data_IF_820672261808
#
_entry.id   IF_820672261808
#
_cell.length_a   1.000
_cell.length_b   1.000
_cell.length_c   1.000
_cell.angle_alpha   90.00
_cell.angle_beta   90.00
_cell.angle_gamma   90.00
#
_symmetry.space_group_name_H-M   'P 1'
#
loop_
_entity.id
_entity.type
_entity.pdbx_description
1 polymer ?
#
# COMPACT_ATOMS: atom_id res chain seq x y z
N UNK A 1 32.54 74.19 32.63
CA UNK A 1 33.28 73.15 33.61
C UNK A 1 32.41 71.78 33.42
N UNK A 2 32.37 71.30 31.94
CA UNK A 2 32.55 69.83 32.36
C UNK A 2 32.02 69.29 33.45
N UNK A 3 31.16 67.93 33.17
CA UNK A 3 31.51 66.77 32.59
C UNK A 3 29.88 66.14 31.97
N UNK A 4 30.56 65.56 31.04
CA UNK A 4 29.49 64.57 30.21
C UNK A 4 29.38 63.35 30.68
N UNK A 5 28.63 62.29 30.75
CA UNK A 5 28.28 61.18 31.39
C UNK A 5 27.25 60.48 30.38
N UNK A 6 28.32 60.07 29.34
CA UNK A 6 27.39 59.09 28.52
C UNK A 6 26.89 57.64 29.04
N UNK A 7 25.05 57.53 28.93
CA UNK A 7 24.53 56.56 29.36
C UNK A 7 24.82 55.86 27.93
N UNK A 8 25.53 54.39 28.26
CA UNK A 8 25.78 53.17 26.77
C UNK A 8 24.49 52.52 26.91
N UNK A 9 23.95 52.74 25.52
CA UNK A 9 23.32 51.67 25.07
C UNK A 9 23.01 50.16 26.11
N UNK A 10 21.81 49.30 25.93
CA UNK A 10 21.64 48.37 26.16
C UNK A 10 20.30 47.96 25.71
N UNK A 11 20.52 47.76 23.82
CA UNK A 11 19.12 47.05 23.95
C UNK A 11 19.67 45.33 24.33
N UNK A 12 19.05 45.37 24.99
CA UNK A 12 18.34 44.01 25.23
C UNK A 12 17.16 43.31 24.27
N UNK A 13 17.77 43.00 23.07
CA UNK A 13 17.26 42.08 22.12
C UNK A 13 16.87 41.05 23.83
N UNK A 14 15.85 40.70 23.95
CA UNK A 14 14.93 39.84 24.28
C UNK A 14 14.37 38.84 22.78
N UNK A 15 15.67 38.19 22.44
CA UNK A 15 15.49 36.84 21.44
C UNK A 15 14.67 36.34 22.09
N UNK A 16 13.38 36.27 21.98
CA UNK A 16 12.17 34.99 21.98
C UNK A 16 13.06 33.58 21.11
N UNK A 17 13.33 32.99 22.34
CA UNK A 17 13.89 31.38 21.20
C UNK A 17 12.49 30.93 21.60
N UNK A 18 12.03 31.16 20.64
CA UNK A 18 10.91 30.75 20.21
C UNK A 18 11.65 28.98 19.90
N UNK A 19 12.24 28.23 21.22
CA UNK A 19 12.20 27.15 21.36
C UNK A 19 10.71 26.17 20.98
N UNK A 20 10.51 26.49 19.57
CA UNK A 20 9.21 25.85 18.80
C UNK A 20 9.55 24.27 19.12
N UNK A 21 8.74 24.08 20.45
CA UNK A 21 8.23 22.61 20.68
C UNK A 21 8.14 22.20 19.71
N UNK A 22 9.13 21.37 18.67
CA UNK A 22 8.75 20.31 17.67
C UNK A 22 7.77 19.56 18.23
N UNK A 23 6.66 19.31 17.46
CA UNK A 23 5.67 18.35 17.64
C UNK A 23 6.07 16.80 17.49
N UNK A 24 7.57 16.76 17.66
CA UNK A 24 8.24 15.66 17.38
C UNK A 24 7.11 14.37 17.83
N UNK A 25 6.60 14.34 17.00
CA UNK A 25 5.74 12.74 16.75
C UNK A 25 6.93 11.13 17.02
N UNK A 26 6.44 10.70 17.90
CA UNK A 26 7.32 9.75 18.16
C UNK A 26 7.93 9.13 17.06
N UNK A 27 9.38 8.57 16.86
CA UNK A 27 9.77 8.07 15.66
C UNK A 27 9.28 6.71 15.52
N UNK A 28 9.12 6.52 13.92
CA UNK A 28 8.48 5.48 13.30
C UNK A 28 9.66 4.35 14.09
N UNK A 29 9.23 3.19 14.39
CA UNK A 29 9.98 2.14 14.34
C UNK A 29 9.33 0.79 13.71
N UNK A 30 10.48 0.27 13.48
CA UNK A 30 10.35 -0.84 12.60
C UNK A 30 9.65 -2.05 13.48
N UNK A 31 8.05 -2.67 13.09
CA UNK A 31 7.89 -3.37 13.25
C UNK A 31 7.81 -5.19 12.84
N UNK A 32 7.66 -6.09 13.19
CA UNK A 32 7.08 -7.08 11.93
C UNK A 32 5.88 -8.43 13.02
N UNK A 33 5.63 -8.87 11.99
CA UNK A 33 4.25 -9.76 12.66
C UNK A 33 4.90 -11.46 11.92
N UNK A 34 4.27 -12.06 12.22
CA UNK A 34 4.25 -13.45 11.58
C UNK A 34 3.39 -14.32 12.21
N UNK A 35 2.66 -15.06 11.26
CA UNK A 35 1.60 -15.76 11.48
C UNK A 35 1.98 -17.14 12.06
N UNK A 36 1.26 -17.45 13.50
CA UNK A 36 1.53 -18.56 14.41
C UNK A 36 0.72 -19.52 13.67
N UNK A 37 -0.03 -19.47 12.90
CA UNK A 37 -0.63 -20.59 12.42
C UNK A 37 -0.99 -20.29 10.68
N UNK A 38 -1.59 -21.30 9.95
CA UNK A 38 -1.77 -21.30 8.69
C UNK A 38 -2.84 -20.41 8.64
N UNK A 39 -2.31 -19.00 7.53
CA UNK A 39 -3.11 -17.86 7.14
C UNK A 39 -3.74 -18.88 6.05
N UNK A 40 -5.48 -18.58 5.27
CA UNK A 40 -5.86 -19.04 4.31
C UNK A 40 -6.61 -17.80 3.16
N UNK A 41 -6.15 -16.53 4.28
CA UNK A 41 -6.72 -15.52 3.53
C UNK A 41 -6.05 -13.83 4.05
N UNK A 42 -5.54 -13.19 3.14
CA UNK A 42 -5.05 -11.89 3.64
C UNK A 42 -6.16 -10.76 3.50
N UNK A 43 -6.60 -9.75 4.17
CA UNK A 43 -7.29 -8.18 3.71
C UNK A 43 -6.16 -6.90 4.27
N UNK A 44 -5.47 -6.56 3.62
CA UNK A 44 -4.76 -5.71 4.36
C UNK A 44 -5.26 -4.05 3.01
N UNK A 45 -5.58 -3.47 4.47
CA UNK A 45 -6.10 -2.15 4.06
C UNK A 45 -5.68 -1.08 4.77
N UNK A 46 -4.83 -0.23 3.62
CA UNK A 46 -4.00 1.04 4.71
C UNK A 46 -4.29 2.30 3.60
N UNK A 47 -3.58 3.24 4.40
CA UNK A 47 -3.30 4.14 3.76
C UNK A 47 -2.13 4.78 3.49
N UNK A 48 -1.96 5.48 2.75
CA UNK A 48 -0.71 6.39 2.34
C UNK A 48 0.80 5.51 2.75
N UNK A 49 0.46 4.42 2.61
CA UNK A 49 1.57 3.12 2.50
C UNK A 49 1.72 2.12 0.89
N UNK A 50 2.91 2.52 0.89
CA UNK A 50 3.39 1.67 -0.52
C UNK A 50 3.16 0.06 -0.10
N UNK A 51 2.87 -1.00 -0.82
CA UNK A 51 2.84 -2.46 -0.44
C UNK A 51 3.47 -2.66 -1.31
N UNK A 52 4.38 -3.62 -1.15
CA UNK A 52 5.39 -4.60 -1.74
C UNK A 52 5.45 -5.71 -1.18
N UNK A 53 4.32 -7.01 -1.85
CA UNK A 53 4.38 -8.10 -1.53
C UNK A 53 5.52 -9.16 -2.68
N UNK A 54 5.63 -10.17 -1.98
CA UNK A 54 6.83 -11.33 -2.45
C UNK A 54 6.48 -12.64 -1.53
N UNK A 55 7.27 -13.79 -2.26
CA UNK A 55 7.09 -15.09 -1.87
C UNK A 55 7.70 -15.05 -0.29
N UNK A 56 7.11 -16.18 0.75
CA UNK A 56 8.03 -16.30 1.76
C UNK A 56 8.72 -17.75 1.36
N UNK A 57 10.07 -17.25 2.09
CA UNK A 57 10.95 -18.75 2.13
C UNK A 57 10.48 -19.85 2.78
N UNK A 58 9.59 -19.75 3.69
CA UNK A 58 9.55 -20.44 5.34
C UNK A 58 7.69 -21.22 4.89
N UNK A 59 7.09 -21.09 3.51
CA UNK A 59 5.73 -20.71 3.42
C UNK A 59 4.54 -20.18 4.63
N UNK A 60 5.23 -19.20 5.57
CA UNK A 60 4.52 -18.37 6.82
C UNK A 60 4.19 -17.10 6.08
N UNK A 61 3.06 -16.37 6.63
CA UNK A 61 3.10 -14.92 6.12
C UNK A 61 4.46 -13.74 7.14
N UNK A 62 4.70 -13.21 6.47
CA UNK A 62 5.36 -12.31 7.19
C UNK A 62 5.39 -11.00 7.05
N UNK A 63 5.06 -9.82 7.49
CA UNK A 63 5.19 -8.44 7.33
C UNK A 63 6.06 -8.01 8.02
N UNK A 64 6.63 -7.14 7.27
CA UNK A 64 7.28 -5.88 7.80
C UNK A 64 7.36 -4.25 7.82
N UNK A 65 6.85 -3.76 8.58
CA UNK A 65 6.03 -2.27 8.72
C UNK A 65 6.73 -1.21 9.49
N UNK A 66 6.69 -0.30 9.39
CA UNK A 66 6.98 0.79 10.51
C UNK A 66 5.87 1.61 11.11
N UNK A 67 5.39 2.09 12.76
CA UNK A 67 4.70 2.27 13.26
C UNK A 67 5.05 3.56 14.43
N UNK A 68 4.48 4.35 14.41
CA UNK A 68 4.75 5.43 15.99
C UNK A 68 2.97 5.45 16.77
N UNK A 69 2.77 5.99 18.01
CA UNK A 69 1.95 6.67 18.81
C UNK A 69 0.65 7.02 17.84
N UNK A 70 0.93 7.91 16.49
CA UNK A 70 -0.08 8.17 15.76
C UNK A 70 -0.20 7.87 14.57
N UNK A 71 0.79 6.98 14.49
CA UNK A 71 0.04 6.25 12.95
C UNK A 71 0.56 4.58 12.95
N UNK A 72 -0.60 4.06 13.48
CA UNK A 72 -0.26 2.43 13.41
C UNK A 72 -1.12 1.85 13.09
N UNK A 73 -1.07 0.30 13.07
CA UNK A 73 -1.88 -0.85 12.55
C UNK A 73 -2.98 -1.19 13.49
N UNK A 74 -4.51 -1.93 13.27
CA UNK A 74 -4.73 -3.20 13.86
C UNK A 74 -4.38 -4.12 12.73
N UNK A 75 -3.99 -5.28 13.64
CA UNK A 75 -3.88 -6.66 13.22
C UNK A 75 -4.29 -7.54 13.97
N UNK A 76 -5.51 -8.29 13.70
CA UNK A 76 -6.07 -9.40 13.57
C UNK A 76 -6.36 -10.93 13.12
N UNK A 77 -6.25 -11.81 13.34
CA UNK A 77 -6.73 -13.04 12.67
C UNK A 77 -8.17 -13.58 13.08
N UNK A 78 -9.10 -13.70 11.88
CA UNK A 78 -10.09 -14.34 12.46
C UNK A 78 -10.53 -16.15 12.67
N UNK A 79 -11.32 -16.37 13.30
CA UNK A 79 -11.66 -17.87 13.26
C UNK A 79 -11.23 -18.55 12.21
N UNK A 80 -11.85 -17.96 10.92
CA UNK A 80 -11.74 -18.66 9.73
C UNK A 80 -9.70 -18.26 9.18
N UNK A 81 -9.12 -18.29 9.88
CA UNK A 81 -7.55 -18.04 9.56
C UNK A 81 -7.24 -16.74 8.27
N UNK A 82 -8.28 -15.44 9.01
CA UNK A 82 -8.11 -14.56 7.63
C UNK A 82 -7.46 -13.21 8.90
N UNK A 83 -6.28 -12.92 8.09
CA UNK A 83 -5.09 -11.97 8.57
C UNK A 83 -6.03 -10.99 7.83
N UNK A 84 -6.15 -9.43 8.76
CA UNK A 84 -6.39 -8.44 8.59
C UNK A 84 -5.75 -7.53 8.75
N UNK A 85 -4.80 -6.50 8.49
CA UNK A 85 -4.34 -5.45 8.77
C UNK A 85 -4.89 -3.87 8.58
N UNK A 86 -5.67 -2.93 8.96
CA UNK A 86 -5.94 -1.89 8.90
C UNK A 86 -5.29 -0.98 9.34
N UNK A 87 -4.50 0.20 8.86
CA UNK A 87 -4.21 1.80 9.27
C UNK A 87 -5.41 2.20 10.51
N UNK A 88 -4.75 2.19 11.22
CA UNK A 88 -5.31 2.99 12.28
C UNK A 88 -4.72 4.24 13.03
N UNK A 89 -4.69 5.40 13.72
CA UNK A 89 -4.54 6.86 13.42
C UNK A 89 -4.48 7.65 14.89
N UNK A 90 -3.97 7.94 15.92
CA UNK A 90 -4.60 9.25 16.31
C UNK A 90 -3.95 10.40 16.50
N UNK A 91 -3.69 10.90 14.87
CA UNK A 91 -3.73 12.21 14.52
C UNK A 91 -4.37 13.22 14.50
N UNK A 92 -4.19 13.89 15.07
CA UNK A 92 -4.68 15.28 15.30
C UNK A 92 -5.02 15.95 13.97
N UNK A 93 -6.15 16.93 13.42
CA UNK A 93 -5.80 17.77 12.18
C UNK A 93 -4.67 18.50 12.15
N UNK A 94 -3.60 19.30 13.16
CA UNK A 94 -2.55 19.74 13.22
C UNK A 94 -1.14 18.90 12.48
N UNK A 95 -1.19 17.52 13.34
CA UNK A 95 -0.42 17.04 12.19
C UNK A 95 -0.28 16.40 11.12
N UNK A 96 -1.55 16.67 10.45
CA UNK A 96 -1.03 17.00 8.74
C UNK A 96 -1.03 17.72 8.15
N UNK A 97 -0.30 19.12 8.87
CA UNK A 97 0.33 19.94 8.32
C UNK A 97 1.78 20.56 9.10
N UNK A 98 2.68 19.23 7.44
CA UNK A 98 3.93 19.87 7.29
C UNK A 98 4.45 18.55 6.22
N UNK A 99 5.96 17.82 7.04
CA UNK A 99 5.96 17.30 5.52
C UNK A 99 5.57 15.73 6.04
N UNK A 100 5.29 15.10 5.01
CA UNK A 100 5.28 14.09 4.85
C UNK A 100 6.25 12.96 5.68
N UNK A 101 5.86 11.78 6.30
CA UNK A 101 7.17 11.19 6.75
C UNK A 101 8.00 10.16 5.28
N UNK A 102 9.15 10.55 5.63
CA UNK A 102 10.23 9.81 4.87
C UNK A 102 9.85 8.00 4.55
N UNK A 103 10.14 8.07 2.70
CA UNK A 103 9.76 7.01 1.80
C UNK A 103 9.70 5.68 2.58
N UNK A 104 10.82 5.80 3.54
CA UNK A 104 11.12 3.97 4.60
C UNK A 104 10.25 3.64 5.40
N UNK A 105 9.45 4.44 5.88
CA UNK A 105 8.74 4.54 6.76
C UNK A 105 7.34 4.24 6.63
N UNK A 106 6.86 4.61 5.63
CA UNK A 106 5.70 4.23 4.18
C UNK A 106 5.70 3.32 3.68
N UNK A 107 6.46 2.11 3.81
CA UNK A 107 6.48 0.98 3.12
C UNK A 107 5.65 -0.34 4.04
N UNK A 108 5.62 -1.16 3.62
CA UNK A 108 4.75 -2.29 4.33
C UNK A 108 5.33 -3.41 3.43
N UNK A 109 6.09 -4.03 3.86
CA UNK A 109 6.84 -5.59 2.88
C UNK A 109 5.91 -6.56 3.67
N UNK A 110 5.16 -7.42 2.65
CA UNK A 110 4.17 -8.45 2.82
C UNK A 110 4.90 -9.55 1.95
N UNK A 111 5.41 -10.69 2.60
CA UNK A 111 5.74 -12.10 2.49
C UNK A 111 4.42 -13.26 2.31
N UNK A 112 4.12 -13.57 1.07
CA UNK A 112 3.05 -14.72 1.73
C UNK A 112 3.65 -16.38 1.25
N UNK A 113 3.06 -17.02 1.93
CA UNK A 113 2.89 -18.65 0.86
C UNK A 113 2.74 -18.43 -0.21
N UNK A 114 3.34 -19.57 -1.32
CA UNK A 114 3.05 -19.65 -2.63
C UNK A 114 1.82 -20.49 -2.91
N UNK A 115 0.69 -20.28 -3.55
CA UNK A 115 -0.33 -21.40 -3.70
C UNK A 115 -0.64 -21.74 -2.50
N UNK A 116 -0.83 -21.39 -1.05
CA UNK A 116 -1.52 -21.43 0.08
C UNK A 116 -3.25 -20.60 0.00
N UNK A 117 -2.89 -19.34 -0.27
CA UNK A 117 -4.02 -18.37 0.20
C UNK A 117 -5.16 -18.57 -0.80
N UNK A 118 -6.28 -18.75 -0.43
CA UNK A 118 -7.60 -18.47 -1.12
C UNK A 118 -8.10 -17.43 -1.21
N UNK A 119 -7.54 -15.91 -0.41
CA UNK A 119 -7.21 -14.54 -0.98
C UNK A 119 -6.59 -13.98 -0.81
N UNK A 120 -6.23 -12.80 -1.49
CA UNK A 120 -5.63 -11.41 -1.27
C UNK A 120 -6.24 -10.53 -1.49
N UNK A 121 -6.41 -9.64 -0.42
CA UNK A 121 -6.75 -8.34 -0.54
C UNK A 121 -5.98 -7.29 -0.57
N UNK A 122 -5.62 -6.29 -0.99
CA UNK A 122 -4.91 -5.41 -0.85
C UNK A 122 -5.52 -4.17 -1.04
N UNK A 123 -5.49 -2.47 -0.53
CA UNK A 123 -5.56 -1.43 -0.41
C UNK A 123 -4.72 -0.41 -0.22
N UNK A 124 -3.97 0.45 -0.37
CA UNK A 124 -4.08 1.66 -0.14
C UNK A 124 -4.33 3.12 -1.07
N UNK A 125 -4.10 4.30 -0.50
CA UNK A 125 -4.28 5.78 -0.72
C UNK A 125 -2.61 6.35 -1.04
N UNK A 126 -2.69 6.71 -2.17
CA UNK A 126 -1.92 8.13 -2.54
C UNK A 126 -0.17 6.92 -3.00
N UNK A 127 0.31 5.97 -2.77
CA UNK A 127 1.11 5.17 -3.17
C UNK A 127 0.87 3.35 -3.74
N UNK A 128 1.70 3.08 -3.97
CA UNK A 128 2.20 2.03 -5.37
C UNK A 128 1.71 0.81 -4.52
N UNK A 129 1.07 -0.04 -5.42
CA UNK A 129 1.00 -1.46 -4.70
C UNK A 129 2.04 -2.39 -5.81
N UNK A 130 3.11 -2.81 -5.16
CA UNK A 130 3.73 -4.10 -6.27
C UNK A 130 3.93 -5.54 -6.02
N UNK A 131 3.66 -6.63 -7.07
CA UNK A 131 3.37 -7.53 -6.91
C UNK A 131 4.70 -8.29 -7.38
N UNK A 132 5.40 -9.35 -6.48
CA UNK A 132 6.22 -10.61 -7.24
C UNK A 132 5.58 -11.43 -8.07
N UNK A 133 5.82 -12.37 -8.62
CA UNK A 133 5.15 -13.41 -9.02
C UNK A 133 4.71 -14.88 -8.33
N UNK A 134 3.60 -15.15 -7.65
CA UNK A 134 3.12 -15.33 -7.09
C UNK A 134 1.58 -16.19 -7.70
N UNK A 135 1.23 -17.37 -6.80
CA UNK A 135 -0.01 -18.44 -7.05
C UNK A 135 -0.76 -17.81 -5.52
N UNK A 136 -2.32 -17.37 -6.13
CA UNK A 136 -3.19 -17.54 -5.01
C UNK A 136 -4.77 -18.53 -5.49
N UNK A 137 -5.11 -19.87 -4.69
CA UNK A 137 -5.81 -20.59 -5.17
C UNK A 137 -7.05 -20.03 -5.33
N UNK A 138 -7.60 -18.68 -4.76
CA UNK A 138 -8.83 -18.67 -5.12
C UNK A 138 -8.58 -17.00 -5.93
N UNK A 139 -8.81 -16.26 -4.86
CA UNK A 139 -8.97 -14.48 -5.49
C UNK A 139 -7.84 -13.75 -5.28
N UNK A 140 -7.64 -12.84 -5.80
CA UNK A 140 -6.86 -11.53 -5.60
C UNK A 140 -7.44 -10.09 -6.26
N UNK A 141 -7.69 -8.83 -5.34
CA UNK A 141 -8.77 -8.57 -5.51
C UNK A 141 -7.71 -6.95 -4.91
N UNK A 142 -7.07 -5.98 -5.71
CA UNK A 142 -6.03 -4.70 -5.75
C UNK A 142 -6.51 -3.61 -5.82
N UNK A 143 -7.01 -2.92 -4.80
CA UNK A 143 -7.53 -1.44 -5.43
C UNK A 143 -6.35 0.02 -4.43
N UNK A 144 -5.53 0.69 -5.56
CA UNK A 144 -5.07 2.22 -5.18
C UNK A 144 -5.66 3.32 -5.41
N UNK A 145 -5.73 4.24 -4.67
CA UNK A 145 -5.95 5.57 -5.55
C UNK A 145 -5.54 6.66 -4.80
N UNK A 146 -4.54 6.87 -5.82
CA UNK A 146 -3.43 7.89 -5.89
C UNK A 146 -2.02 7.43 -6.16
N UNK A 147 -2.25 6.01 -6.41
CA UNK A 147 -0.53 5.21 -6.78
C UNK A 147 -0.91 4.18 -8.19
N UNK A 148 0.00 3.64 -8.51
CA UNK A 148 0.45 2.45 -9.25
C UNK A 148 -0.19 1.27 -9.17
N UNK A 149 -0.37 -0.34 -9.48
CA UNK A 149 -0.32 -1.71 -9.37
C UNK A 149 0.40 -1.90 -10.13
N UNK A 150 1.63 -2.33 -9.71
CA UNK A 150 2.42 -3.33 -10.57
C UNK A 150 2.26 -4.91 -10.10
N UNK A 151 2.54 -6.06 -11.26
CA UNK A 151 2.56 -7.14 -10.60
C UNK A 151 3.43 -8.17 -12.07
N UNK A 152 4.49 -9.02 -11.17
CA UNK A 152 4.64 -9.95 -11.84
C UNK A 152 3.75 -11.21 -11.92
N UNK A 153 4.12 -12.51 -13.02
CA UNK A 153 3.32 -13.54 -13.35
C UNK A 153 2.09 -13.97 -11.74
N UNK A 154 1.05 -13.04 -12.05
CA UNK A 154 -0.15 -13.78 -11.11
C UNK A 154 -0.84 -14.99 -11.81
N UNK A 155 -0.67 -15.93 -10.76
CA UNK A 155 -1.57 -17.03 -10.88
C UNK A 155 -2.78 -16.90 -9.98
N UNK A 156 -4.19 -16.95 -10.39
CA UNK A 156 -5.28 -17.17 -9.64
C UNK A 156 -6.40 -18.51 -10.38
N UNK A 157 -6.77 -18.70 -8.80
CA UNK A 157 -7.54 -20.03 -9.13
C UNK A 157 -8.49 -19.88 -9.79
N UNK A 158 -9.60 -18.12 -9.54
CA UNK A 158 -10.65 -18.22 -9.95
C UNK A 158 -11.01 -16.69 -10.42
N UNK A 159 -10.43 -15.53 -9.55
CA UNK A 159 -10.55 -14.31 -9.81
C UNK A 159 -9.23 -12.96 -10.05
N UNK A 160 -9.28 -12.22 -10.44
CA UNK A 160 -8.04 -11.03 -10.47
C UNK A 160 -9.21 -9.54 -10.48
N UNK A 161 -9.27 -9.11 -9.73
CA UNK A 161 -9.98 -7.62 -9.53
C UNK A 161 -8.78 -6.70 -9.14
N UNK A 162 -8.73 -5.50 -10.24
CA UNK A 162 -7.99 -4.51 -10.65
C UNK A 162 -8.35 -3.25 -10.07
N UNK A 163 -8.49 -2.37 -9.55
CA UNK A 163 -8.89 -0.97 -9.50
C UNK A 163 -8.43 -0.08 -9.16
N UNK A 164 -8.33 0.93 -9.80
CA UNK A 164 -7.05 2.28 -9.66
C UNK A 164 -8.01 3.58 -10.01
N UNK A 165 -8.09 4.62 -9.42
CA UNK A 165 -8.71 5.98 -8.92
C UNK A 165 -7.58 7.31 -10.02
N UNK A 166 -6.47 6.72 -9.56
CA UNK A 166 -5.45 7.74 -10.22
C UNK A 166 -4.13 7.32 -9.82
N UNK A 167 -3.61 6.34 -11.04
CA UNK A 167 -2.48 5.65 -11.31
C UNK A 167 -2.88 4.31 -12.59
N UNK A 168 -1.71 4.45 -12.64
CA UNK A 168 -1.54 3.06 -13.59
C UNK A 168 -1.82 1.55 -13.18
N UNK A 169 -2.37 0.42 -14.62
CA UNK A 169 -2.14 -1.05 -13.86
C UNK A 169 -1.08 -1.80 -14.99
N UNK A 170 -0.26 -2.14 -14.44
CA UNK A 170 0.62 -2.76 -15.38
C UNK A 170 0.97 -4.11 -14.87
N UNK A 171 1.60 -5.25 -15.77
CA UNK A 171 1.53 -6.62 -15.27
C UNK A 171 1.39 -7.71 -16.31
N UNK A 172 1.57 -8.95 -15.75
CA UNK A 172 1.62 -10.58 -16.39
C UNK A 172 0.91 -11.29 -15.41
N UNK A 173 0.11 -12.00 -16.37
CA UNK A 173 -0.86 -12.57 -15.63
C UNK A 173 -0.57 -14.16 -16.24
N UNK A 174 -0.56 -15.33 -15.31
CA UNK A 174 0.21 -16.92 -15.72
C UNK A 174 -1.16 -17.27 -16.30
N UNK A 175 -1.04 -17.45 -17.60
CA UNK A 175 -1.85 -18.38 -18.45
C UNK A 175 -1.98 -17.71 -19.40
N UNK A 176 -3.39 -18.84 -20.19
CA UNK A 176 -4.11 -17.72 -21.43
C UNK A 176 -5.16 -17.31 -21.00
N UNK A 177 -4.54 -16.31 -22.44
CA UNK A 177 -5.63 -15.16 -22.69
C UNK A 177 -7.36 -15.77 -22.51
N UNK A 178 -7.63 -16.95 -22.91
CA UNK A 178 -8.67 -17.54 -23.13
C UNK A 178 -9.07 -18.34 -21.68
N UNK A 179 -8.42 -18.66 -20.94
CA UNK A 179 -8.75 -18.66 -19.53
C UNK A 179 -9.95 -17.42 -18.63
N UNK A 180 -9.41 -16.33 -18.87
CA UNK A 180 -10.05 -15.38 -18.73
C UNK A 180 -11.10 -14.62 -19.30
N UNK A 181 -12.71 -14.65 -18.71
CA UNK A 181 -14.00 -13.76 -18.71
C UNK A 181 -13.05 -12.46 -18.39
N UNK A 182 -13.15 -11.50 -19.44
CA UNK A 182 -12.88 -10.00 -19.08
C UNK A 182 -13.63 -8.77 -19.03
N UNK A 183 -14.00 -7.80 -18.02
CA UNK A 183 -14.58 -7.08 -17.86
C UNK A 183 -13.37 -6.05 -17.77
N UNK A 184 -13.83 -4.73 -18.30
CA UNK A 184 -12.24 -3.77 -18.28
C UNK A 184 -13.65 -2.08 -18.74
N UNK A 185 -13.26 -1.25 -17.48
CA UNK A 185 -14.01 0.04 -17.34
C UNK A 185 -12.38 0.82 -16.88
N UNK A 186 -12.57 1.45 -18.22
CA UNK A 186 -11.66 3.02 -18.52
C UNK A 186 -12.69 4.12 -18.75
N UNK A 187 -12.23 5.17 -17.93
CA UNK A 187 -12.73 6.24 -18.00
C UNK A 187 -12.13 7.22 -18.63
N UNK A 188 -10.81 7.56 -18.19
CA UNK A 188 -9.52 8.27 -19.08
C UNK A 188 -7.94 7.50 -18.84
N UNK A 189 -7.46 7.17 -19.75
CA UNK A 189 -6.48 6.16 -20.36
C UNK A 189 -6.71 5.08 -21.53
N UNK A 190 -5.35 4.78 -21.51
CA UNK A 190 -5.55 3.35 -22.62
C UNK A 190 -5.45 2.44 -22.04
N UNK A 191 -6.19 1.39 -22.65
CA UNK A 191 -5.88 -0.21 -22.16
C UNK A 191 -5.94 -1.16 -23.31
N UNK A 192 -4.99 -2.14 -22.52
CA UNK A 192 -4.86 -3.23 -24.23
C UNK A 192 -5.78 -4.59 -23.89
N UNK A 193 -6.54 -4.51 -22.78
CA UNK A 193 -7.63 -5.33 -22.97
C UNK A 193 -8.76 -4.73 -23.36
N UNK A 194 -9.84 -5.69 -23.96
CA UNK A 194 -11.36 -5.57 -24.27
C UNK A 194 -12.16 -5.03 -23.35
N UNK A 195 -13.09 -4.38 -23.61
CA UNK A 195 -13.99 -3.68 -22.72
C UNK A 195 -15.05 -5.18 -22.27
N UNK A 196 -15.49 -6.28 -22.81
CA UNK A 196 -15.86 -7.28 -22.45
C UNK A 196 -15.37 -8.38 -23.50
N UNK A 197 -15.04 -9.58 -22.81
CA UNK A 197 -15.08 -10.62 -23.07
C UNK A 197 -15.51 -12.01 -22.11
N UNK A 198 -17.02 -12.64 -22.75
CA UNK A 198 -17.79 -13.20 -21.74
C UNK A 198 -17.31 -14.84 -21.82
N UNK A 199 -16.27 -15.46 -22.48
CA UNK A 199 -16.14 -16.80 -22.39
C UNK A 199 -14.65 -16.88 -21.25
N UNK A 200 -14.14 -18.07 -20.95
CA UNK A 200 -13.34 -17.85 -19.63
C UNK A 200 -13.95 -18.68 -18.52
N UNK A 201 -12.85 -19.62 -17.65
CA UNK A 201 -13.41 -20.07 -16.65
C UNK A 201 -13.12 -19.06 -15.32
N UNK A 202 -12.01 -18.49 -15.53
CA UNK A 202 -11.35 -17.18 -14.77
C UNK A 202 -12.40 -16.04 -14.70
N UNK A 203 -12.51 -14.97 -13.83
CA UNK A 203 -12.41 -13.76 -14.19
C UNK A 203 -11.28 -12.72 -13.88
N UNK A 204 -11.17 -12.18 -15.15
CA UNK A 204 -10.60 -10.85 -14.47
C UNK A 204 -11.14 -9.52 -14.73
N UNK A 205 -11.16 -8.75 -14.05
CA UNK A 205 -11.94 -7.26 -13.98
C UNK A 205 -11.05 -6.45 -13.67
N UNK A 206 -10.96 -5.08 -14.44
CA UNK A 206 -10.28 -4.30 -14.44
C UNK A 206 -10.95 -2.83 -14.59
N UNK A 207 -10.51 -1.88 -13.31
CA UNK A 207 -11.65 -0.25 -13.75
C UNK A 207 -10.55 0.58 -13.28
N UNK A 208 -10.50 1.51 -14.24
CA UNK A 208 -9.40 2.63 -14.06
C UNK A 208 -10.50 3.82 -14.09
N UNK A 209 -10.18 4.74 -13.35
CA UNK A 209 -10.68 6.04 -13.57
C UNK A 209 -9.93 7.12 -14.22
N UNK A 210 -8.50 7.06 -14.15
CA UNK A 210 -7.48 7.89 -14.66
C UNK A 210 -6.31 7.38 -14.43
N UNK A 211 -5.90 6.66 -15.78
CA UNK A 211 -4.49 5.83 -15.67
C UNK A 211 -5.05 5.26 -17.03
N UNK A 212 -3.19 4.26 -17.53
CA UNK A 212 -3.17 3.21 -18.54
C UNK A 212 -2.99 2.05 -18.22
N UNK A 213 -3.92 0.87 -18.68
CA UNK A 213 -4.04 -0.57 -18.34
C UNK A 213 -3.01 -0.81 -19.24
N UNK A 214 -1.94 -1.91 -18.74
CA UNK A 214 -1.29 -3.06 -19.72
C UNK A 214 -0.63 -4.08 -19.13
N UNK A 215 -1.49 -5.15 -19.77
CA UNK A 215 -1.35 -6.43 -18.48
C UNK A 215 -1.57 -7.64 -20.27
N UNK A 216 0.05 -8.39 -19.64
CA UNK A 216 -0.29 -8.89 -20.89
C UNK A 216 -0.34 -11.08 -19.61
N UNK A 217 -0.11 -11.48 -21.16
CA UNK A 217 -1.01 -13.13 -20.52
C UNK A 217 0.24 -13.62 -20.92
N UNK A 218 0.65 -14.78 -20.42
CA UNK A 218 2.46 -15.88 -20.25
C UNK A 218 2.06 -16.88 -19.69
N UNK A 219 1.91 -17.99 -21.14
CA UNK A 219 1.55 -19.09 -21.05
C UNK A 219 2.84 -19.77 -20.22
N UNK A 220 2.09 -20.40 -19.19
CA UNK A 220 3.34 -21.55 -18.27
C UNK A 220 4.16 -22.40 -19.31
#
# INVERSE_FOLDING_TARGET
MKKIISLVLCLILSGFILSGCSNSSEPFEEKSYTSDTQINGIDLAVRDREIEVSLSEDEQVHIKYYENSKEYYDISVSDENVLTIASASNKEWTDYIGRKPAAEYRKISLQIPDALLESLTLSTTNEDITLSALAVTGSINISSNGGNISFGDLDVGSALTLTVKNGDISGTIAGSYDDFSIQSEIKKGESNLPENKDSGEKTLTVSGNNGNVDIEFVNK
#
